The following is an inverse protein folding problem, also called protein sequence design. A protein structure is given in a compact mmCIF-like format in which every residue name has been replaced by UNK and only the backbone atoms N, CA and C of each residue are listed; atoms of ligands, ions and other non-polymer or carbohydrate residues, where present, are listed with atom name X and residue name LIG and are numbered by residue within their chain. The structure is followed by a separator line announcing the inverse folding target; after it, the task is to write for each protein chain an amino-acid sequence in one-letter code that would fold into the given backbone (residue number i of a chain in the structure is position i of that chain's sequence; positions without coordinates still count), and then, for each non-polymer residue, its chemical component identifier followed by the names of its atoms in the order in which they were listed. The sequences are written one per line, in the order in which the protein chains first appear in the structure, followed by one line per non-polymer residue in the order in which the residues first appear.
data_IF_220122523255
#
_entry.id   IF_220122523255
#
_cell.length_a   1.000
_cell.length_b   1.000
_cell.length_c   1.000
_cell.angle_alpha   90.00
_cell.angle_beta   90.00
_cell.angle_gamma   90.00
#
_symmetry.space_group_name_H-M   'P 1'
#
loop_
_entity.id
_entity.type
_entity.pdbx_description
1 polymer ?
#
# COMPACT_ATOMS: atom_id res chain seq x y z
N UNK A 1 31.09 6.02 6.16
CA UNK A 1 29.74 6.41 7.13
C UNK A 1 28.55 5.61 7.66
N UNK A 2 29.26 4.40 8.22
CA UNK A 2 27.84 3.45 8.41
C UNK A 2 27.16 4.50 9.33
N UNK A 3 25.85 4.42 8.90
CA UNK A 3 24.47 4.95 9.29
C UNK A 3 24.11 3.74 10.25
N UNK A 4 23.99 3.60 11.24
CA UNK A 4 23.42 2.04 11.80
C UNK A 4 22.13 1.45 11.35
N UNK A 5 21.46 0.79 11.39
CA UNK A 5 19.97 0.25 11.21
C UNK A 5 18.78 0.74 12.35
N UNK A 6 17.98 1.55 11.84
CA UNK A 6 16.80 1.93 12.92
C UNK A 6 16.08 0.91 12.96
N UNK A 7 15.36 0.83 13.77
CA UNK A 7 14.49 0.32 14.43
C UNK A 7 13.48 0.06 13.13
N UNK A 8 13.12 1.30 12.37
CA UNK A 8 12.09 1.01 11.29
C UNK A 8 12.74 0.12 9.70
N UNK A 9 13.93 0.01 9.81
CA UNK A 9 14.84 -0.85 8.84
C UNK A 9 14.25 -2.39 8.99
N UNK A 10 14.73 -2.36 10.50
CA UNK A 10 14.26 -3.83 10.98
C UNK A 10 12.92 -4.42 10.84
N UNK A 11 11.64 -3.37 11.06
CA UNK A 11 10.37 -3.74 11.01
C UNK A 11 9.87 -4.31 9.35
N UNK A 12 10.76 -3.21 8.31
CA UNK A 12 10.98 -3.54 7.07
C UNK A 12 11.02 -5.18 6.78
N UNK A 13 12.26 -5.52 7.01
CA UNK A 13 12.55 -6.89 6.31
C UNK A 13 11.71 -7.81 7.51
N UNK A 14 11.80 -7.56 8.58
CA UNK A 14 10.67 -8.22 9.89
C UNK A 14 9.57 -8.70 8.91
N UNK A 15 8.71 -7.69 8.89
CA UNK A 15 6.79 -7.77 7.71
C UNK A 15 7.54 -8.80 6.21
N UNK A 16 8.54 -7.95 5.55
CA UNK A 16 9.25 -8.82 4.18
C UNK A 16 9.80 -10.78 4.43
N UNK A 17 10.45 -10.67 5.37
CA UNK A 17 10.91 -12.19 5.65
C UNK A 17 9.51 -13.28 5.85
N UNK A 18 8.48 -12.57 6.54
CA UNK A 18 6.92 -13.21 6.80
C UNK A 18 6.24 -13.31 5.87
N UNK A 19 5.96 -12.32 5.03
CA UNK A 19 5.27 -12.48 3.75
C UNK A 19 5.93 -12.85 2.73
N UNK A 20 7.00 -14.10 2.50
CA UNK A 20 7.40 -14.62 1.61
C UNK A 20 7.12 -16.17 1.75
N UNK A 21 6.39 -16.13 2.68
CA UNK A 21 5.48 -17.98 2.63
C UNK A 21 3.82 -17.95 2.71
N UNK A 22 3.32 -16.49 2.79
CA UNK A 22 1.59 -16.88 2.33
C UNK A 22 1.37 -17.37 0.88
N UNK A 23 2.74 -17.81 -0.03
CA UNK A 23 2.32 -17.96 -1.00
C UNK A 23 2.02 -19.71 -0.93
N UNK A 24 1.81 -20.23 0.46
CA UNK A 24 1.79 -21.92 -0.01
C UNK A 24 0.82 -22.09 1.09
N UNK A 25 -0.03 -22.58 0.88
CA UNK A 25 -1.44 -23.52 1.69
C UNK A 25 -2.71 -22.68 2.43
N UNK A 26 -3.96 -23.19 1.79
CA UNK A 26 -5.28 -23.02 1.97
C UNK A 26 -5.68 -23.15 3.05
N UNK A 27 -4.30 -23.66 4.24
CA UNK A 27 -5.39 -24.08 5.55
C UNK A 27 -5.19 -23.06 6.68
N UNK A 28 -6.57 -23.20 6.98
CA UNK A 28 -7.63 -21.93 7.94
C UNK A 28 -6.82 -22.16 9.56
N UNK A 29 -5.77 -22.49 9.76
CA UNK A 29 -4.47 -22.43 10.90
C UNK A 29 -3.93 -21.22 10.80
N UNK A 30 -3.46 -20.67 12.60
CA UNK A 30 -2.74 -19.99 12.56
C UNK A 30 -1.57 -20.40 12.05
N UNK A 31 -0.90 -19.07 11.09
CA UNK A 31 0.17 -19.26 10.51
C UNK A 31 1.17 -20.01 11.20
N UNK A 32 1.64 -20.86 11.70
CA UNK A 32 2.61 -21.50 12.59
C UNK A 32 3.83 -21.16 12.18
N UNK A 33 3.78 -20.52 11.12
CA UNK A 33 5.39 -20.05 10.00
C UNK A 33 5.54 -18.38 9.90
N UNK A 34 4.65 -18.21 10.53
CA UNK A 34 4.94 -16.84 11.13
C UNK A 34 6.13 -16.24 11.76
N UNK A 35 7.21 -15.89 11.63
CA UNK A 35 8.75 -15.71 12.78
C UNK A 35 8.32 -14.77 13.59
N UNK A 36 8.38 -14.65 14.82
CA UNK A 36 7.70 -13.66 15.86
C UNK A 36 9.09 -12.61 15.57
N UNK A 37 9.18 -11.18 16.00
CA UNK A 37 10.21 -10.66 16.26
C UNK A 37 11.58 -11.42 16.37
N UNK A 38 11.39 -11.94 17.95
CA UNK A 38 12.63 -12.90 18.48
C UNK A 38 13.11 -13.97 18.06
N UNK A 39 11.85 -14.69 17.45
CA UNK A 39 12.32 -15.69 16.16
C UNK A 39 13.30 -15.18 15.21
N UNK A 40 12.72 -14.53 14.69
CA UNK A 40 13.13 -13.76 13.48
C UNK A 40 14.61 -12.85 13.67
N UNK A 41 15.26 -12.29 14.70
CA UNK A 41 15.86 -11.50 15.48
C UNK A 41 17.07 -13.69 15.54
N UNK A 42 16.17 -14.05 16.37
CA UNK A 42 17.06 -15.41 16.45
C UNK A 42 17.25 -16.11 14.99
N UNK A 43 17.01 -16.14 14.05
CA UNK A 43 16.84 -16.91 12.65
C UNK A 43 18.40 -15.97 11.88
N UNK A 44 18.14 -14.89 12.28
CA UNK A 44 19.20 -13.80 11.66
C UNK A 44 20.73 -14.08 12.17
N UNK A 45 20.56 -13.69 13.78
CA UNK A 45 21.61 -14.41 14.49
C UNK A 45 21.84 -15.86 14.11
N UNK A 46 21.44 -16.79 14.01
CA UNK A 46 21.68 -18.24 13.83
C UNK A 46 22.79 -18.38 12.14
N UNK A 47 21.61 -17.66 11.35
CA UNK A 47 22.44 -17.09 10.06
C UNK A 47 23.64 -16.94 9.57
N UNK A 48 23.84 -15.71 10.69
CA UNK A 48 25.27 -14.88 11.15
C UNK A 48 26.14 -15.92 11.29
N UNK A 49 26.12 -16.65 12.58
CA UNK A 49 26.87 -17.65 13.10
C UNK A 49 27.76 -18.74 12.20
N UNK A 50 26.57 -19.15 11.49
CA UNK A 50 26.73 -19.95 10.34
C UNK A 50 27.75 -19.77 9.05
N UNK A 51 27.54 -18.28 8.54
CA UNK A 51 28.03 -17.82 7.43
C UNK A 51 29.24 -17.30 7.96
N UNK A 52 28.95 -16.68 9.22
CA UNK A 52 30.61 -15.84 9.09
C UNK A 52 31.09 -16.74 10.50
N UNK A 53 31.79 -17.83 10.56
CA UNK A 53 32.49 -18.50 11.49
C UNK A 53 33.44 -18.69 12.15
N UNK A 54 33.96 -17.59 10.90
CA UNK A 54 35.88 -17.11 11.13
C UNK A 54 36.24 -15.67 12.18
N UNK A 55 34.67 -14.33 12.03
CA UNK A 55 34.79 -13.56 12.27
C UNK A 55 35.14 -12.87 13.96
N UNK A 56 35.35 -13.82 14.57
CA UNK A 56 35.81 -14.10 16.01
C UNK A 56 37.50 -13.89 16.05
N UNK A 57 38.46 -13.02 16.31
CA UNK A 57 38.61 -12.69 17.73
C UNK A 57 38.37 -11.67 18.75
N UNK A 58 37.93 -10.62 18.07
CA UNK A 58 37.07 -9.54 19.84
C UNK A 58 35.95 -9.25 19.63
N UNK A 59 34.98 -9.44 18.92
CA UNK A 59 33.74 -8.25 18.62
C UNK A 59 32.40 -9.09 19.08
N UNK A 60 32.69 -10.27 19.67
CA UNK A 60 31.42 -11.48 19.56
C UNK A 60 30.15 -11.47 18.82
N UNK A 61 29.19 -12.28 19.03
CA UNK A 61 27.69 -12.40 18.46
C UNK A 61 27.35 -10.59 17.64
N UNK A 62 27.42 -9.70 18.53
CA UNK A 62 27.12 -8.53 18.11
C UNK A 62 27.79 -7.90 16.86
N UNK A 63 29.06 -7.79 17.05
CA UNK A 63 29.96 -7.74 16.00
C UNK A 63 29.76 -8.63 14.55
N UNK A 64 29.34 -10.03 14.45
CA UNK A 64 28.79 -10.69 13.23
C UNK A 64 27.50 -9.96 12.97
N UNK A 65 26.70 -9.71 13.64
CA UNK A 65 25.75 -9.08 13.50
C UNK A 65 25.48 -7.79 13.16
N UNK A 66 26.26 -7.03 13.26
CA UNK A 66 26.35 -5.44 12.74
C UNK A 66 27.32 -6.24 11.50
N UNK A 67 28.31 -6.41 11.24
CA UNK A 67 28.94 -6.68 9.64
C UNK A 67 27.86 -7.85 9.01
N UNK A 68 26.69 -8.66 9.32
CA UNK A 68 25.45 -8.91 8.14
C UNK A 68 24.67 -8.01 8.03
N UNK A 69 24.25 -7.03 9.31
CA UNK A 69 23.01 -5.65 8.88
C UNK A 69 23.84 -4.71 8.16
N UNK A 70 25.62 -4.40 8.25
CA UNK A 70 25.93 -3.54 7.68
C UNK A 70 26.15 -4.25 6.06
N UNK A 71 26.52 -4.92 5.85
CA UNK A 71 27.17 -5.47 3.98
C UNK A 71 25.72 -6.66 3.65
N UNK A 72 25.13 -6.45 4.41
CA UNK A 72 24.13 -7.63 3.56
C UNK A 72 22.83 -6.61 3.57
N UNK A 73 22.22 -6.56 4.90
CA UNK A 73 20.60 -6.30 5.35
C UNK A 73 20.50 -4.78 4.54
N UNK A 74 21.63 -3.72 5.44
CA UNK A 74 21.91 -2.38 4.76
C UNK A 74 21.54 -2.07 3.66
N UNK A 75 22.75 -2.40 2.43
CA UNK A 75 22.24 -2.26 1.09
C UNK A 75 21.09 -2.96 0.36
N UNK A 76 20.39 -3.82 1.19
CA UNK A 76 19.52 -4.74 0.38
C UNK A 76 17.94 -3.64 0.92
N UNK A 77 17.97 -3.24 2.55
CA UNK A 77 16.98 -2.31 2.81
C UNK A 77 17.38 -1.01 1.69
N UNK A 78 18.28 -0.17 1.97
CA UNK A 78 18.45 0.90 1.42
C UNK A 78 18.11 0.78 -0.39
N UNK A 79 18.38 -0.28 -0.87
CA UNK A 79 17.61 -0.58 -1.66
C UNK A 79 16.52 -0.55 -2.23
N UNK A 80 15.77 -0.83 -1.23
CA UNK A 80 14.17 -1.20 -1.48
C UNK A 80 13.91 0.20 -0.68
N UNK A 81 14.20 0.81 -0.23
CA UNK A 81 14.19 2.81 0.22
C UNK A 81 14.46 3.95 -1.06
N UNK A 82 14.94 3.30 -1.66
CA UNK A 82 15.38 3.87 -3.10
C UNK A 82 14.20 3.81 -3.92
N UNK A 83 13.22 4.85 -3.52
CA UNK A 83 12.48 5.28 -4.53
C UNK A 83 12.35 6.03 -5.84
N UNK A 84 12.68 5.35 -6.87
CA UNK A 84 12.78 5.87 -8.08
C UNK A 84 11.92 6.62 -8.70
N UNK A 85 10.77 6.70 -8.09
CA UNK A 85 9.30 7.04 -8.74
C UNK A 85 9.18 8.01 -7.77
N UNK A 86 9.41 8.27 -6.49
CA UNK A 86 8.93 9.63 -5.66
C UNK A 86 8.63 10.63 -6.57
N UNK A 87 10.01 11.34 -7.17
CA UNK A 87 10.08 12.28 -7.90
C UNK A 87 8.70 12.44 -8.84
N UNK A 88 8.07 11.53 -9.76
CA UNK A 88 7.59 11.01 -10.64
C UNK A 88 6.06 10.96 -10.40
N UNK A 89 5.79 10.50 -8.96
CA UNK A 89 4.73 10.50 -8.30
C UNK A 89 4.58 11.76 -7.49
N UNK A 90 5.49 12.80 -7.35
CA UNK A 90 5.27 14.16 -6.72
C UNK A 90 4.77 15.29 -8.37
N UNK A 91 5.18 14.68 -9.82
CA UNK A 91 5.12 15.79 -10.47
C UNK A 91 3.43 16.09 -11.10
N UNK A 92 2.97 17.67 -11.20
CA UNK A 92 1.99 18.07 -11.34
C UNK A 92 1.09 16.95 -12.43
N UNK A 93 1.48 16.31 -13.35
CA UNK A 93 1.11 15.73 -14.51
C UNK A 93 0.58 14.41 -13.51
N UNK A 94 1.25 13.68 -13.19
CA UNK A 94 0.72 12.42 -12.06
C UNK A 94 -0.07 12.87 -11.43
N UNK A 95 0.17 13.89 -10.15
CA UNK A 95 -1.06 14.28 -9.16
C UNK A 95 -2.33 15.08 -10.18
N UNK A 96 -2.54 15.47 -11.35
CA UNK A 96 -3.78 15.84 -11.87
C UNK A 96 -4.15 14.59 -12.30
N UNK A 97 -3.66 13.70 -12.79
CA UNK A 97 -4.34 12.57 -13.17
C UNK A 97 -4.83 11.87 -11.82
N UNK A 98 -4.30 11.68 -11.08
CA UNK A 98 -4.94 10.53 -9.47
C UNK A 98 -6.07 12.16 -9.29
N UNK A 99 -6.03 12.85 -9.26
CA UNK A 99 -7.21 13.77 -8.50
C UNK A 99 -8.02 13.90 -9.27
N UNK A 100 -8.46 13.45 -11.03
CA UNK A 100 -9.25 13.57 -11.62
C UNK A 100 -9.84 12.00 -11.83
N UNK A 101 -9.17 10.87 -11.23
CA UNK A 101 -9.57 9.69 -11.15
C UNK A 101 -9.85 9.36 -9.53
N UNK A 102 -9.40 10.49 -8.52
CA UNK A 102 -10.25 10.27 -7.31
C UNK A 102 -11.18 9.90 -6.57
N UNK A 103 -12.41 10.31 -7.49
CA UNK A 103 -13.55 10.09 -6.58
C UNK A 103 -13.86 8.37 -6.90
N UNK A 104 -13.45 7.68 -8.00
CA UNK A 104 -13.49 6.79 -8.32
C UNK A 104 -12.82 5.83 -7.66
N UNK A 105 -11.22 5.91 -7.33
CA UNK A 105 -10.74 5.10 -6.52
C UNK A 105 -10.66 4.94 -4.93
N UNK A 106 -11.62 6.69 -4.82
CA UNK A 106 -11.89 6.66 -3.45
C UNK A 106 -13.11 5.51 -3.32
N UNK A 107 -13.92 5.25 -4.13
CA UNK A 107 -15.27 4.72 -4.09
C UNK A 107 -14.74 3.35 -4.46
N UNK A 108 -13.73 2.30 -5.04
CA UNK A 108 -12.84 1.42 -4.78
C UNK A 108 -12.50 1.19 -3.59
N UNK A 109 -11.72 2.06 -3.14
CA UNK A 109 -11.32 1.94 -1.78
C UNK A 109 -12.28 1.61 -0.75
N UNK A 110 -13.06 2.41 -0.48
CA UNK A 110 -13.81 2.64 0.28
C UNK A 110 -14.96 1.35 0.61
N UNK A 111 -14.95 0.52 -0.32
CA UNK A 111 -16.21 -0.64 -0.70
C UNK A 111 -14.88 -1.68 0.07
N UNK A 112 -13.75 -1.20 0.21
CA UNK A 112 -12.37 -2.84 0.45
C UNK A 112 -12.27 -2.17 1.92
N UNK A 113 -12.63 -1.01 2.64
CA UNK A 113 -12.05 -0.50 3.33
C UNK A 113 -13.52 -0.99 4.81
N UNK A 114 -14.66 -0.66 3.88
CA UNK A 114 -15.54 -1.23 4.86
C UNK A 114 -15.93 -2.69 4.62
N UNK A 115 -15.47 -3.24 3.77
CA UNK A 115 -15.48 -4.92 3.96
C UNK A 115 -15.38 -5.64 5.10
N UNK A 116 -14.02 -5.35 5.68
CA UNK A 116 -13.20 -5.46 6.76
C UNK A 116 -13.90 -5.09 8.46
N UNK A 117 -14.30 -3.91 8.64
CA UNK A 117 -15.59 -3.29 9.67
C UNK A 117 -16.88 -3.93 9.83
N UNK A 118 -17.24 -4.67 8.79
CA UNK A 118 -18.33 -5.61 8.62
C UNK A 118 -17.99 -7.02 9.00
N UNK A 119 -16.71 -7.39 9.47
CA UNK A 119 -15.94 -8.56 9.87
C UNK A 119 -16.21 -8.60 11.37
N UNK A 120 -15.49 -7.25 11.86
CA UNK A 120 -14.96 -7.01 12.95
C UNK A 120 -16.37 -6.59 14.23
N UNK A 121 -17.18 -5.91 13.32
CA UNK A 121 -18.51 -5.04 14.40
C UNK A 121 -19.64 -6.50 14.48
N UNK A 122 -19.88 -7.32 13.71
CA UNK A 122 -20.61 -8.03 13.81
C UNK A 122 -22.18 -7.84 13.35
N UNK A 123 -21.87 -6.86 13.06
CA UNK A 123 -23.38 -6.05 11.98
C UNK A 123 -22.70 -5.66 10.79
N UNK A 124 -23.54 -6.37 9.80
CA UNK A 124 -23.48 -6.26 8.28
C UNK A 124 -24.40 -5.28 7.85
N UNK A 125 -23.84 -3.94 7.53
CA UNK A 125 -24.28 -2.47 6.89
C UNK A 125 -24.96 -2.91 5.71
N UNK A 126 -26.26 -2.70 5.25
CA UNK A 126 -27.03 -3.34 4.49
C UNK A 126 -26.45 -2.62 3.03
N UNK A 127 -26.71 -3.12 1.82
CA UNK A 127 -25.78 -2.65 0.68
C UNK A 127 -26.33 -1.25 0.42
N UNK A 128 -27.78 -0.97 1.28
CA UNK A 128 -28.29 0.61 0.72
C UNK A 128 -27.55 1.52 2.04
N UNK A 129 -27.07 0.62 3.13
CA UNK A 129 -26.49 2.07 3.88
C UNK A 129 -25.08 2.34 3.78
N UNK A 130 -24.27 1.01 3.04
CA UNK A 130 -23.32 1.13 3.05
C UNK A 130 -22.89 2.48 1.63
N UNK A 131 -23.83 2.11 0.47
CA UNK A 131 -23.87 3.15 -0.25
C UNK A 131 -24.21 4.39 0.45
N UNK A 132 -24.77 4.55 1.39
CA UNK A 132 -25.51 5.76 1.50
C UNK A 132 -23.96 6.23 2.39
N UNK A 133 -23.38 5.40 3.24
CA UNK A 133 -22.28 5.89 4.00
C UNK A 133 -20.82 6.20 2.94
N UNK A 134 -20.80 5.66 1.70
CA UNK A 134 -19.57 6.12 0.75
C UNK A 134 -19.99 7.18 0.02
N UNK A 135 -21.21 7.52 -0.18
CA UNK A 135 -21.81 8.46 -1.01
C UNK A 135 -21.35 9.73 0.12
N UNK A 136 -21.57 9.63 1.30
CA UNK A 136 -21.43 11.04 2.57
C UNK A 136 -19.94 11.04 2.85
N UNK A 137 -19.25 10.06 2.50
CA UNK A 137 -17.51 10.22 2.54
C UNK A 137 -17.11 10.30 1.44
N UNK A 138 -17.97 10.21 -0.24
CA UNK A 138 -17.34 10.81 -1.17
C UNK A 138 -17.13 12.34 -1.15
N UNK A 139 -18.48 12.57 -0.94
CA UNK A 139 -19.20 14.12 -0.63
C UNK A 139 -17.92 14.98 0.45
N UNK A 140 -17.56 14.65 1.41
CA UNK A 140 -16.57 15.02 2.51
C UNK A 140 -14.72 14.86 1.73
N UNK A 141 -15.04 14.00 1.08
CA UNK A 141 -13.60 13.43 0.61
C UNK A 141 -13.54 14.78 -0.68
N UNK A 142 -14.72 15.04 -1.87
CA UNK A 142 -14.22 16.26 -2.62
C UNK A 142 -14.38 17.56 -2.39
N UNK A 143 -15.14 17.49 -0.68
CA UNK A 143 -14.82 19.21 -0.24
C UNK A 143 -13.55 19.36 0.25
N UNK A 144 -13.12 18.26 1.27
CA UNK A 144 -11.85 18.54 1.46
C UNK A 144 -10.78 18.70 0.28
N UNK A 145 -10.32 17.58 -0.85
CA UNK A 145 -9.84 18.19 -1.34
C UNK A 145 -9.52 19.20 -2.38
N UNK A 146 -10.76 19.99 -2.19
CA UNK A 146 -11.06 21.38 -3.21
C UNK A 146 -10.67 22.67 -2.00
N UNK A 147 -10.62 22.12 -0.78
CA UNK A 147 -9.64 23.42 0.34
C UNK A 147 -8.58 23.06 0.73
N UNK A 148 -7.98 22.25 0.76
CA UNK A 148 -6.60 21.40 1.22
C UNK A 148 -6.86 19.50 1.14
N UNK A 149 -5.48 19.35 0.06
CA UNK A 149 -5.67 18.07 -0.35
C UNK A 149 -5.14 17.31 0.82
N UNK A 150 -4.14 18.02 1.75
CA UNK A 150 -3.86 17.11 2.97
C UNK A 150 -5.01 17.12 4.39
N UNK A 151 -5.78 17.77 4.27
CA UNK A 151 -7.23 17.63 5.20
C UNK A 151 -7.86 16.87 4.53
N UNK A 152 -8.19 15.95 3.05
CA UNK A 152 -8.81 14.76 2.97
C UNK A 152 -8.22 13.63 3.68
N UNK A 153 -6.74 13.75 3.92
CA UNK A 153 -6.42 12.48 5.35
C UNK A 153 -7.29 12.24 6.74
N UNK A 154 -8.25 13.35 7.03
CA UNK A 154 -8.74 12.79 8.02
C UNK A 154 -10.32 11.95 8.16
N UNK A 155 -9.89 11.22 7.00
CA UNK A 155 -11.51 9.82 6.71
C UNK A 155 -11.01 8.55 7.13
N UNK A 156 -11.87 8.63 8.38
CA UNK A 156 -11.53 7.14 9.13
C UNK A 156 -11.63 5.50 8.35
N UNK A 157 -11.53 5.62 6.40
CA UNK A 157 -11.49 4.71 5.72
C UNK A 157 -9.43 4.41 5.66
N UNK A 158 -9.69 2.97 6.17
CA UNK A 158 -8.44 3.08 6.13
C UNK A 158 -8.07 1.18 5.68
N UNK A 159 -7.09 1.10 4.68
CA UNK A 159 -6.56 -0.69 4.60
C UNK A 159 -5.65 -0.97 4.98
N UNK A 160 -5.80 -3.04 5.85
CA UNK A 160 -4.45 -3.06 5.74
C UNK A 160 -4.36 -3.42 4.63
N UNK A 161 -2.84 -4.46 4.86
CA UNK A 161 -2.01 -5.18 3.77
C UNK A 161 -3.39 -6.21 3.72
N UNK A 162 -4.11 -7.30 4.55
CA UNK A 162 -4.93 -7.98 3.84
C UNK A 162 -5.97 -7.61 3.36
N UNK A 163 -6.62 -6.60 3.38
CA UNK A 163 -7.33 -5.68 2.07
C UNK A 163 -6.96 -5.05 0.63
N UNK A 164 -5.54 -5.10 1.11
CA UNK A 164 -4.81 -4.77 -0.34
C UNK A 164 -4.67 -6.30 -0.74
N UNK A 165 -4.32 -7.06 -0.72
CA UNK A 165 -3.98 -8.41 -0.89
C UNK A 165 -4.98 -9.41 -1.55
N UNK A 166 -6.17 -8.73 -0.98
CA UNK A 166 -7.48 -9.37 -1.43
C UNK A 166 -8.32 -8.87 -2.17
N UNK A 167 -7.96 -7.12 -2.53
CA UNK A 167 -8.59 -6.54 -3.47
C UNK A 167 -7.80 -6.75 -4.77
N UNK A 168 -6.10 -6.97 -4.48
CA UNK A 168 -5.50 -7.59 -5.62
C UNK A 168 -5.65 -8.60 -6.40
N UNK A 169 -6.13 -9.93 -5.62
CA UNK A 169 -6.51 -10.96 -5.85
C UNK A 169 -8.09 -10.90 -6.37
N UNK A 170 -9.12 -9.87 -5.51
CA UNK A 170 -10.16 -9.95 -6.21
C UNK A 170 -10.34 -9.21 -8.28
N UNK A 171 -9.07 -8.79 -8.18
CA UNK A 171 -8.78 -7.62 -9.04
C UNK A 171 -8.12 -8.44 -10.53
N UNK A 172 -8.11 -9.76 -10.37
CA UNK A 172 -7.15 -10.62 -11.11
C UNK A 172 -5.54 -9.48 -11.32
N UNK A 173 -5.61 -9.16 -10.24
CA UNK A 173 -4.11 -7.91 -10.62
C UNK A 173 -2.87 -8.80 -10.46
N UNK A 174 -2.88 -10.11 -9.95
CA UNK A 174 -1.52 -10.65 -9.40
C UNK A 174 -1.90 -11.57 -10.74
N UNK A 175 -0.54 -11.54 -11.46
CA UNK A 175 -0.42 -12.82 -12.29
C UNK A 175 1.09 -13.38 -12.13
N UNK A 176 1.39 -13.76 -13.84
CA UNK A 176 3.06 -14.40 -13.25
C UNK A 176 4.06 -12.76 -14.07
N UNK A 177 3.19 -11.69 -14.39
CA UNK A 177 4.11 -10.49 -14.31
C UNK A 177 4.47 -9.65 -13.16
N UNK A 178 2.98 -9.97 -12.59
CA UNK A 178 2.63 -9.01 -10.65
C UNK A 178 2.64 -9.62 -10.18
N UNK A 179 3.73 -10.41 -8.79
CA UNK A 179 3.14 -11.30 -7.91
C UNK A 179 2.38 -10.61 -6.57
N UNK A 180 1.91 -11.71 -5.73
CA UNK A 180 1.62 -11.01 -4.37
C UNK A 180 3.22 -10.20 -3.60
N UNK A 181 4.08 -10.44 -3.82
CA UNK A 181 5.09 -10.18 -3.17
C UNK A 181 5.34 -8.83 -3.57
N UNK A 182 5.19 -8.35 -5.41
CA UNK A 182 4.98 -7.04 -5.84
C UNK A 182 4.03 -6.08 -5.19
N UNK A 183 3.58 -6.80 -5.12
CA UNK A 183 1.62 -5.93 -4.57
C UNK A 183 2.49 -5.36 -2.88
N UNK A 184 2.70 -6.66 -2.00
CA UNK A 184 3.07 -6.11 -0.90
C UNK A 184 4.39 -5.35 -0.84
N UNK A 185 5.32 -5.10 -1.77
CA UNK A 185 6.67 -4.15 -1.92
C UNK A 185 6.04 -2.89 -1.96
N UNK A 186 4.95 -2.48 -2.82
CA UNK A 186 3.78 -1.48 -2.83
C UNK A 186 3.29 -1.14 -1.72
N UNK A 187 2.96 -1.86 -1.05
CA UNK A 187 2.08 -1.41 0.30
C UNK A 187 3.07 -1.07 1.12
N UNK A 188 4.46 -1.73 1.57
CA UNK A 188 5.18 -1.36 2.05
C UNK A 188 5.93 -0.29 1.88
N UNK A 189 6.05 0.02 0.30
CA UNK A 189 6.63 0.99 0.23
C UNK A 189 5.93 2.71 0.36
N UNK A 190 4.81 2.62 -0.05
CA UNK A 190 4.24 3.80 0.33
C UNK A 190 3.81 3.91 2.28
N UNK A 191 3.49 3.33 3.05
CA UNK A 191 3.13 3.33 4.01
C UNK A 191 4.88 3.50 4.85
N UNK A 192 5.48 3.48 4.51
CA UNK A 192 7.09 3.65 4.79
C UNK A 192 7.60 5.01 4.69
N UNK A 193 7.11 5.71 3.32
CA UNK A 193 7.01 7.12 2.86
C UNK A 193 6.85 8.07 4.15
N UNK A 194 5.61 7.56 4.60
CA UNK A 194 4.84 8.60 5.64
C UNK A 194 5.86 8.61 7.03
N UNK A 195 6.22 7.48 7.24
CA UNK A 195 7.00 6.93 8.49
C UNK A 195 8.30 7.55 8.13
N UNK A 196 8.97 7.68 7.32
CA UNK A 196 10.47 8.57 7.18
C UNK A 196 10.41 9.99 7.18
N UNK A 197 8.96 10.56 6.50
CA UNK A 197 8.66 12.22 7.09
C UNK A 197 8.26 12.41 8.21
N UNK A 198 7.41 12.07 8.66
CA UNK A 198 6.32 12.21 10.15
C UNK A 198 7.09 11.88 11.41
N UNK A 199 8.03 12.75 12.24
CA UNK A 199 8.42 12.34 13.57
C UNK A 199 7.31 11.76 14.72
N UNK A 200 6.02 11.68 14.26
CA UNK A 200 5.41 11.45 15.52
C UNK A 200 4.51 10.06 14.85
N UNK A 201 5.09 9.42 14.43
CA UNK A 201 3.90 8.50 13.91
C UNK A 201 3.36 7.29 14.82
N UNK A 202 2.62 6.97 15.24
CA UNK A 202 2.03 6.40 16.51
C UNK A 202 1.55 5.04 16.32
N UNK A 203 2.13 4.12 17.26
CA UNK A 203 2.39 2.54 16.70
C UNK A 203 0.95 1.44 16.57
N UNK A 204 -0.12 1.75 16.25
CA UNK A 204 -1.72 1.78 16.14
C UNK A 204 -1.53 1.91 14.50
N UNK A 205 -1.57 3.33 13.88
CA UNK A 205 -1.58 3.31 12.84
C UNK A 205 -1.00 3.26 11.40
N UNK A 206 0.27 2.89 12.39
CA UNK A 206 1.71 2.71 11.54
C UNK A 206 1.30 0.91 10.40
N UNK A 207 0.44 0.41 9.97
CA UNK A 207 -0.04 -0.43 9.13
C UNK A 207 -1.10 -0.37 8.00
N UNK A 208 -1.46 0.69 8.77
CA UNK A 208 -3.05 1.26 7.31
C UNK A 208 -2.63 2.17 6.50
N UNK A 209 -2.71 1.98 5.22
CA UNK A 209 -3.23 3.25 4.61
C UNK A 209 -4.22 3.82 4.15
N UNK A 210 -4.16 5.37 3.95
CA UNK A 210 -5.54 6.22 3.62
C UNK A 210 -6.14 6.22 2.36
N UNK A 211 -6.56 6.88 2.09
CA UNK A 211 -7.21 7.34 0.20
C UNK A 211 -6.22 7.66 -0.44
N UNK A 212 -5.52 8.80 -0.09
CA UNK A 212 -4.39 9.22 -0.81
C UNK A 212 -3.17 8.39 -1.13
N UNK A 213 -2.90 7.69 -0.12
CA UNK A 213 -1.79 6.94 -0.29
C UNK A 213 -2.38 5.70 -0.96
N UNK A 214 -3.50 4.93 -0.93
CA UNK A 214 -4.19 3.89 -1.84
C UNK A 214 -3.75 4.91 -3.11
N UNK A 215 -4.19 6.08 -3.78
CA UNK A 215 -3.99 6.67 -4.69
C UNK A 215 -2.32 6.84 -5.35
N UNK A 216 -1.42 7.00 -4.58
CA UNK A 216 -0.11 6.02 -4.79
C UNK A 216 0.36 4.93 -5.29
N UNK A 217 -0.45 4.06 -4.58
CA UNK A 217 -0.46 2.63 -4.44
C UNK A 217 -0.77 1.59 -5.87
N UNK A 218 -2.33 2.75 -6.34
CA UNK A 218 -2.45 2.45 -7.82
C UNK A 218 -1.59 3.32 -8.91
N UNK A 219 -1.02 4.50 -8.49
CA UNK A 219 0.14 4.51 -9.62
C UNK A 219 1.12 3.99 -9.43
N UNK A 220 1.91 3.35 -8.36
CA UNK A 220 3.04 1.91 -8.46
C UNK A 220 2.43 0.87 -9.27
N UNK A 221 0.98 0.94 -9.01
CA UNK A 221 0.97 -0.52 -9.50
C UNK A 221 0.75 -0.46 -11.02
N UNK A 222 0.38 0.64 -11.73
CA UNK A 222 0.22 1.00 -12.66
C UNK A 222 1.45 0.93 -13.59
N UNK A 223 2.87 1.63 -13.18
CA UNK A 223 4.05 1.32 -13.47
C UNK A 223 4.39 -0.08 -13.54
N UNK A 224 4.39 -1.22 -12.90
CA UNK A 224 4.70 -2.23 -12.42
C UNK A 224 4.16 -3.38 -13.43
N UNK A 225 2.35 -2.42 -14.23
CA UNK A 225 1.59 -3.27 -14.99
C UNK A 225 1.95 -2.84 -16.75
N UNK A 226 2.69 -1.43 -16.41
CA UNK A 226 2.95 -1.17 -18.52
C UNK A 226 4.10 -0.61 -17.81
N UNK A 227 5.50 -1.62 -17.81
CA UNK A 227 6.76 -1.27 -17.63
C UNK A 227 7.37 -0.12 -18.65
N UNK A 228 7.10 -0.72 -20.14
CA UNK A 228 7.18 -0.15 -21.34
C UNK A 228 6.77 0.73 -21.81
N UNK A 229 6.38 1.86 -21.78
CA UNK A 229 5.23 2.83 -22.40
C UNK A 229 6.48 4.15 -23.09
N UNK A 230 6.01 4.28 -24.72
CA UNK A 230 6.50 5.18 -25.00
C UNK A 230 5.69 6.43 -24.69
N UNK A 231 4.96 6.41 -23.97
CA UNK A 231 4.17 7.57 -23.40
C UNK A 231 4.44 8.31 -22.49
N UNK A 232 4.29 9.45 -21.68
CA UNK A 232 4.26 9.54 -20.32
C UNK A 232 4.11 8.80 -19.61
N UNK A 233 4.55 9.24 -18.12
CA UNK A 233 3.74 8.10 -16.98
C UNK A 233 2.17 8.52 -16.74
N UNK A 234 2.32 9.72 -17.03
CA UNK A 234 1.01 10.22 -16.44
C UNK A 234 -0.04 9.91 -17.31
N UNK A 235 0.10 10.11 -18.81
CA UNK A 235 -0.59 9.15 -20.10
C UNK A 235 -1.20 7.50 -19.34
N UNK A 236 0.08 7.04 -19.17
CA UNK A 236 0.56 5.10 -19.12
C UNK A 236 -1.07 5.54 -17.71
N UNK A 237 -0.67 5.89 -16.61
CA UNK A 237 -1.54 5.68 -15.10
C UNK A 237 -2.94 6.28 -15.68
N UNK A 238 -3.17 7.20 -16.57
CA UNK A 238 -4.85 7.69 -17.45
C UNK A 238 -5.25 6.42 -17.69
N UNK A 239 -4.80 5.86 -18.68
CA UNK A 239 -4.95 5.23 -19.09
C UNK A 239 -5.21 3.73 -18.51
N UNK A 240 -4.41 3.33 -17.69
CA UNK A 240 -4.14 2.15 -16.89
C UNK A 240 -5.77 2.37 -15.99
N UNK A 241 -5.97 3.47 -15.38
CA UNK A 241 -6.66 3.62 -14.51
C UNK A 241 -8.30 3.18 -15.09
N UNK A 242 -8.22 4.16 -16.21
CA UNK A 242 -9.67 4.17 -16.88
C UNK A 242 -10.00 2.81 -17.98
N UNK A 243 -8.70 1.67 -18.72
CA UNK A 243 -9.62 1.09 -19.50
C UNK A 243 -8.95 -0.20 -18.53
N UNK A 244 -8.45 -0.23 -17.20
CA UNK A 244 -8.15 -1.45 -16.66
C UNK A 244 -8.71 -1.18 -15.06
N UNK A 245 -8.21 -0.60 -14.17
CA UNK A 245 -8.25 -0.80 -12.76
C UNK A 245 -9.98 -0.42 -12.28
N UNK A 246 -10.67 0.47 -13.08
CA UNK A 246 -11.80 1.54 -12.38
C UNK A 246 -12.67 0.10 -13.27
N UNK A 247 -12.67 -0.33 -14.62
CA UNK A 247 -13.33 -0.82 -15.43
C UNK A 247 -13.56 -2.44 -14.45
N UNK A 248 -12.76 -2.86 -14.05
CA UNK A 248 -12.14 -4.27 -13.01
C UNK A 248 -13.08 -4.13 -11.72
N UNK A 249 -12.56 -3.41 -10.74
CA UNK A 249 -13.24 -3.04 -9.75
C UNK A 249 -14.92 -2.58 -10.07
N UNK A 250 -15.14 -1.91 -10.69
CA UNK A 250 -16.78 -1.07 -11.07
C UNK A 250 -17.57 -2.81 -11.01
N UNK A 251 -17.19 -3.74 -11.99
CA UNK A 251 -17.51 -4.82 -12.37
C UNK A 251 -17.89 -5.58 -11.01
N UNK A 252 -16.85 -6.15 -10.40
CA UNK A 252 -16.73 -6.49 -9.07
C UNK A 252 -17.98 -5.85 -8.12
N UNK A 253 -17.66 -4.67 -7.84
CA UNK A 253 -18.19 -3.85 -6.83
C UNK A 253 -19.64 -3.95 -7.32
N UNK A 254 -20.29 -3.68 -8.42
CA UNK A 254 -21.99 -4.28 -8.83
C UNK A 254 -22.16 -5.75 -8.16
N UNK A 255 -21.58 -6.28 -8.50
CA UNK A 255 -21.93 -8.16 -8.32
C UNK A 255 -22.00 -7.96 -6.94
N UNK A 256 -21.18 -7.12 -5.68
CA UNK A 256 -21.31 -7.11 -4.73
C UNK A 256 -22.79 -5.90 -4.00
N UNK A 257 -23.53 -5.49 -5.16
CA UNK A 257 -24.08 -4.33 -4.81
C UNK A 257 -24.11 -3.07 -4.36
N UNK A 258 -22.13 -2.61 -5.29
CA UNK A 258 -22.03 -1.23 -4.79
C UNK A 258 -22.35 -0.58 -6.42
N UNK A 259 -22.38 0.77 -6.36
CA UNK A 259 -22.49 0.97 -7.15
C UNK A 259 -21.24 2.52 -7.32
N UNK A 260 -20.52 2.04 -8.47
CA UNK A 260 -19.08 3.21 -8.75
C UNK A 260 -19.59 3.79 -10.01
N UNK A 261 -19.61 5.16 -9.05
CA UNK A 261 -19.56 6.46 -10.35
C UNK A 261 -19.22 6.93 -11.30
N UNK A 262 -20.19 6.73 -12.88
CA UNK A 262 -19.04 6.91 -13.89
C UNK A 262 -18.67 7.63 -14.58
N UNK A 263 -18.14 8.38 -15.39
CA UNK A 263 -17.35 9.45 -16.08
C UNK A 263 -18.81 10.48 -16.63
N UNK A 264 -19.60 10.10 -16.29
CA UNK A 264 -21.32 10.97 -17.07
C UNK A 264 -21.66 11.12 -15.52
N UNK A 265 -21.70 10.69 -14.75
CA UNK A 265 -22.01 11.01 -13.18
C UNK A 265 -20.98 12.57 -12.65
N UNK A 266 -19.79 12.12 -12.49
CA UNK A 266 -18.93 13.27 -12.29
C UNK A 266 -18.93 14.61 -13.48
N UNK A 267 -19.81 14.25 -14.30
CA UNK A 267 -19.90 15.60 -14.88
C UNK A 267 -21.01 16.46 -14.83
N UNK A 268 -22.09 15.49 -14.46
CA UNK A 268 -23.44 16.17 -13.59
C UNK A 268 -23.30 17.42 -12.88
N UNK A 269 -22.12 17.27 -12.03
CA UNK A 269 -21.83 17.76 -10.89
C UNK A 269 -20.58 18.97 -10.85
N UNK A 270 -20.35 19.61 -12.06
CA UNK A 270 -19.35 20.41 -12.03
C UNK A 270 -19.29 21.07 -10.92
N UNK A 271 -18.28 21.01 -9.91
CA UNK A 271 -17.71 21.71 -8.87
C UNK A 271 -17.48 22.89 -9.35
N UNK A 272 -18.24 23.43 -8.72
CA UNK A 272 -18.10 25.36 -8.69
C UNK A 272 -17.46 25.69 -7.59
N UNK A 273 -16.05 25.32 -8.34
CA UNK A 273 -14.91 26.02 -7.58
C UNK A 273 -14.91 27.70 -7.89
N UNK A 274 -15.73 27.96 -6.35
CA UNK A 274 -15.93 29.38 -6.54
C UNK A 274 -14.73 30.14 -6.26
N UNK A 275 -13.79 30.65 -7.14
CA UNK A 275 -12.15 31.32 -6.97
C UNK A 275 -12.41 31.99 -6.11
N UNK A 276 -12.12 32.21 -4.89
CA UNK A 276 -11.96 33.34 -3.96
C UNK A 276 -10.82 33.85 -3.62
#
# INVERSE_FOLDING_TARGET
LSRELSRSDLSIIFVRANINRVDDDDTNDRPDSLLELAEFVGALTRMVSKRFPRLEPSGGLAAQFSHLASSFVVPHVRSLLDDSMARQLESRAVLLTLFRHSPRLFMIFGAYALGDKRLVAGKALSPKETAAFLDAAMQAHIGAASIDPSAARAHTLTIGLDEWLRMMRDGDMIDKQFTQREATEIFVRVNLADELFSAEASSESEQQIDAHEFELMVARLAREKVPESNESFATTLDTFITVMFVPTYRKLLKVRGFAVPTTEDVKKDPIQVKAS
#
